data_IF_236247315191
#
_entry.id   IF_236247315191
#
_cell.length_a   1.000
_cell.length_b   1.000
_cell.length_c   1.000
_cell.angle_alpha   90.00
_cell.angle_beta   90.00
_cell.angle_gamma   90.00
#
_symmetry.space_group_name_H-M   'P 1'
#
loop_
_entity.id
_entity.type
_entity.pdbx_description
1 polymer ?
#
# COMPACT_ATOMS: atom_id res chain seq x y z
N UNK A 1 53.21 -6.52 19.72
CA UNK A 1 52.55 -7.14 19.80
C UNK A 1 51.11 -6.48 20.31
N UNK A 2 51.30 -6.34 21.57
CA UNK A 2 49.71 -5.37 22.48
C UNK A 2 49.15 -4.34 21.84
N UNK A 3 50.33 -3.62 20.83
CA UNK A 3 49.92 -2.05 20.09
C UNK A 3 48.44 -2.65 19.00
N UNK A 4 49.40 -4.16 18.13
CA UNK A 4 48.72 -4.43 17.22
C UNK A 4 47.27 -4.68 17.30
N UNK A 5 47.05 -5.45 18.78
CA UNK A 5 45.78 -6.02 19.05
C UNK A 5 45.12 -5.04 19.77
N UNK A 6 45.40 -3.71 20.00
CA UNK A 6 44.37 -2.95 20.40
C UNK A 6 43.92 -1.76 18.86
N UNK A 7 44.82 -2.00 17.81
CA UNK A 7 44.27 -1.79 16.81
C UNK A 7 43.21 -2.52 15.96
N UNK A 8 43.56 -3.84 16.42
CA UNK A 8 42.83 -4.90 15.84
C UNK A 8 40.79 -4.52 16.22
N UNK A 9 40.90 -4.50 17.27
CA UNK A 9 40.12 -4.39 18.35
C UNK A 9 39.13 -3.07 17.95
N UNK A 10 39.86 -1.73 17.64
CA UNK A 10 38.89 -0.63 17.18
C UNK A 10 38.42 -0.65 16.08
N UNK A 11 38.53 -1.62 14.66
CA UNK A 11 38.56 -1.99 13.52
C UNK A 11 36.76 -2.95 13.75
N UNK A 12 36.91 -3.43 15.14
CA UNK A 12 35.63 -4.46 14.60
C UNK A 12 34.14 -3.36 15.53
N UNK A 13 34.89 -1.97 15.75
CA UNK A 13 33.36 -1.14 16.60
C UNK A 13 32.95 -0.39 15.37
N UNK A 14 33.03 -0.39 13.80
CA UNK A 14 32.62 -0.12 13.16
C UNK A 14 31.17 -0.79 12.90
N UNK A 15 30.23 -0.60 13.45
CA UNK A 15 29.15 -0.96 13.50
C UNK A 15 28.53 -0.96 12.30
N UNK A 16 28.54 -2.07 11.37
CA UNK A 16 27.11 -2.01 10.26
C UNK A 16 25.68 -1.36 10.48
N UNK A 17 25.48 -0.05 9.92
CA UNK A 17 24.34 0.29 10.57
C UNK A 17 23.41 -0.36 9.33
N UNK A 18 22.58 -1.24 10.12
CA UNK A 18 21.46 -2.07 9.00
C UNK A 18 20.56 -1.00 8.73
N UNK A 19 20.97 -0.46 7.64
CA UNK A 19 19.55 0.52 7.25
C UNK A 19 19.25 -0.71 7.05
N UNK A 20 17.48 -0.71 7.40
CA UNK A 20 16.10 -1.44 6.85
C UNK A 20 15.85 -1.08 5.47
N UNK A 21 16.56 -1.66 4.67
CA UNK A 21 15.79 -1.55 3.28
C UNK A 21 14.74 -1.85 2.77
N UNK A 22 13.89 -0.82 2.43
CA UNK A 22 12.62 -0.61 2.08
C UNK A 22 12.08 -1.75 1.23
N UNK A 23 11.34 -2.45 1.27
CA UNK A 23 11.03 -3.48 0.46
C UNK A 23 10.24 -3.03 -0.74
N UNK A 24 9.94 -2.02 -0.46
CA UNK A 24 9.79 -1.23 -1.97
C UNK A 24 9.87 0.55 -1.98
N UNK A 25 9.67 1.03 -2.88
CA UNK A 25 10.42 2.61 -2.86
C UNK A 25 9.38 3.51 -3.75
N UNK A 26 9.82 4.40 -3.86
CA UNK A 26 9.10 5.61 -4.55
C UNK A 26 9.87 5.44 -6.03
N UNK A 27 8.82 5.69 -6.97
CA UNK A 27 8.79 5.43 -9.03
C UNK A 27 8.75 3.99 -8.87
N UNK A 28 8.86 2.88 -8.07
CA UNK A 28 8.64 1.54 -8.10
C UNK A 28 6.78 1.49 -9.30
N UNK A 29 6.75 0.95 -10.13
CA UNK A 29 5.52 0.75 -11.05
C UNK A 29 5.44 -1.10 -11.49
N UNK A 30 4.49 -1.23 -11.50
CA UNK A 30 4.72 -3.04 -11.98
C UNK A 30 3.23 -3.14 -12.53
N UNK A 31 3.46 -3.72 -13.78
CA UNK A 31 1.85 -4.19 -14.98
C UNK A 31 1.85 -5.71 -14.67
N UNK A 32 1.21 -6.17 -14.89
CA UNK A 32 0.59 -7.62 -14.55
C UNK A 32 -0.62 -8.02 -15.80
N UNK A 33 -0.33 -8.59 -16.49
CA UNK A 33 -1.07 -9.19 -17.35
C UNK A 33 -2.41 -10.32 -17.07
N UNK A 34 -3.23 -10.26 -17.15
CA UNK A 34 -4.24 -11.44 -16.29
C UNK A 34 -4.96 -11.85 -17.34
N UNK A 35 -4.53 -13.59 -17.29
CA UNK A 35 -5.04 -14.25 -18.69
C UNK A 35 -5.66 -15.62 -18.40
N UNK A 36 -6.33 -16.16 -19.07
CA UNK A 36 -6.53 -17.33 -19.11
C UNK A 36 -6.41 -18.01 -20.59
N UNK A 37 -5.30 -19.00 -20.39
CA UNK A 37 -5.07 -19.47 -21.53
C UNK A 37 -4.20 -18.65 -22.34
N UNK A 38 -4.66 -18.12 -23.49
CA UNK A 38 -4.39 -17.35 -24.33
C UNK A 38 -5.43 -16.36 -24.43
N UNK A 39 -6.41 -16.64 -24.06
CA UNK A 39 -7.45 -15.15 -24.05
C UNK A 39 -6.69 -13.88 -22.60
N UNK A 40 -6.44 -12.86 -23.14
CA UNK A 40 -6.25 -11.84 -22.53
C UNK A 40 -7.63 -11.21 -21.88
N UNK A 41 -7.68 -11.60 -20.43
CA UNK A 41 -8.82 -11.06 -19.34
C UNK A 41 -8.38 -9.67 -19.16
N UNK A 42 -7.66 -9.33 -19.19
CA UNK A 42 -7.32 -7.55 -17.59
C UNK A 42 -5.78 -7.45 -17.64
N UNK A 43 -5.68 -6.27 -16.83
CA UNK A 43 -4.51 -5.84 -16.39
C UNK A 43 -4.62 -5.36 -14.78
N UNK A 44 -3.34 -5.35 -14.14
CA UNK A 44 -3.57 -4.84 -12.76
C UNK A 44 -2.29 -4.14 -12.77
N UNK A 45 -2.25 -3.12 -11.88
CA UNK A 45 -0.97 -2.24 -12.24
C UNK A 45 -0.86 -2.01 -10.43
N UNK A 46 0.61 -1.88 -9.83
CA UNK A 46 0.40 -1.38 -8.84
C UNK A 46 1.39 -0.20 -9.14
N UNK A 47 1.74 0.64 -8.27
CA UNK A 47 2.18 2.31 -8.44
C UNK A 47 3.17 2.06 -6.86
N UNK A 48 3.78 3.20 -6.57
CA UNK A 48 4.42 3.72 -5.56
C UNK A 48 4.89 4.73 -5.32
N UNK A 49 4.23 6.31 -5.07
CA UNK A 49 4.41 7.65 -4.99
C UNK A 49 4.81 7.88 -3.83
N UNK A 50 5.82 9.07 -3.68
CA UNK A 50 5.58 10.37 -2.28
C UNK A 50 4.50 10.79 -2.50
N UNK A 51 3.88 11.01 -1.37
CA UNK A 51 2.87 12.08 -0.81
C UNK A 51 3.15 13.04 -0.19
N UNK A 52 2.63 13.51 0.55
CA UNK A 52 2.30 14.71 1.97
C UNK A 52 0.44 14.42 2.14
N UNK A 53 0.60 13.82 3.81
CA UNK A 53 -0.55 13.74 4.51
C UNK A 53 -0.37 14.35 5.79
N UNK A 54 -0.81 15.41 6.00
CA UNK A 54 -0.54 15.83 7.31
C UNK A 54 0.61 16.22 7.79
N UNK A 55 1.27 16.99 6.93
CA UNK A 55 2.84 17.41 6.81
C UNK A 55 3.91 16.38 6.67
N UNK A 56 3.48 15.47 6.98
CA UNK A 56 4.72 13.93 6.72
C UNK A 56 4.50 13.92 5.35
N UNK A 57 5.63 12.73 5.22
CA UNK A 57 5.86 12.21 3.93
C UNK A 57 5.50 10.70 4.16
N UNK A 58 4.68 10.48 3.22
CA UNK A 58 3.81 8.96 3.36
C UNK A 58 4.28 8.28 1.94
N UNK A 59 4.04 7.21 1.85
CA UNK A 59 3.81 6.27 0.70
C UNK A 59 2.28 5.98 -0.31
N UNK A 60 2.40 6.74 -0.60
CA UNK A 60 0.88 6.44 -1.66
C UNK A 60 0.60 5.66 -2.75
N UNK A 61 0.56 4.47 -2.14
CA UNK A 61 0.36 2.87 -2.61
C UNK A 61 -1.04 3.43 -3.85
N UNK A 62 -1.07 2.47 -4.82
CA UNK A 62 -2.18 3.11 -6.27
C UNK A 62 -2.34 1.34 -6.71
N UNK A 63 -3.05 0.65 -6.18
CA UNK A 63 -3.71 -0.40 -7.01
C UNK A 63 -4.69 0.55 -8.42
N UNK A 64 -4.84 -0.76 -9.55
CA UNK A 64 -5.89 -0.30 -10.41
C UNK A 64 -5.58 -2.08 -10.76
N UNK A 65 -7.16 -2.81 -11.06
CA UNK A 65 -7.63 -3.55 -11.86
C UNK A 65 -8.53 -3.14 -13.11
N UNK A 66 -8.62 -3.76 -14.34
CA UNK A 66 -9.46 -3.65 -15.26
C UNK A 66 -8.77 -4.64 -15.67
N UNK A 67 -10.56 -5.19 -16.47
CA UNK A 67 -10.64 -6.17 -17.52
C UNK A 67 -10.42 -5.98 -18.58
N UNK A 68 -10.70 -5.94 -20.01
CA UNK A 68 -10.11 -5.94 -21.67
C UNK A 68 -10.86 -6.51 -22.39
N UNK A 69 -10.89 -6.11 -23.81
CA UNK A 69 -11.49 -6.56 -24.76
C UNK A 69 -12.91 -7.73 -24.03
N UNK A 70 -12.72 -8.73 -25.03
CA UNK A 70 -13.95 -9.45 -24.80
C UNK A 70 -14.80 -9.94 -23.26
N UNK A 71 -13.33 -9.88 -22.69
CA UNK A 71 -13.78 -10.22 -20.83
C UNK A 71 -14.27 -8.86 -19.99
N UNK A 72 -14.12 -7.78 -21.05
CA UNK A 72 -15.41 -6.61 -20.36
C UNK A 72 -16.40 -6.53 -20.76
N UNK A 73 -16.61 -7.43 -21.93
CA UNK A 73 -18.00 -7.58 -22.80
C UNK A 73 -18.63 -8.32 -21.37
N UNK A 74 -18.10 -9.32 -20.87
CA UNK A 74 -18.77 -10.60 -20.24
C UNK A 74 -19.22 -10.16 -18.46
N UNK A 75 -17.76 -9.36 -18.36
CA UNK A 75 -17.44 -9.08 -16.94
C UNK A 75 -16.89 -7.50 -16.73
N UNK A 76 -17.45 -6.67 -16.67
CA UNK A 76 -16.59 -5.25 -16.38
C UNK A 76 -15.85 -5.37 -14.78
N UNK A 77 -14.62 -5.34 -14.98
CA UNK A 77 -14.28 -4.29 -13.62
C UNK A 77 -12.98 -3.09 -13.99
N UNK A 78 -13.42 -2.12 -13.61
CA UNK A 78 -12.66 -0.92 -12.97
C UNK A 78 -12.51 -1.03 -11.84
N UNK A 79 -11.56 -1.11 -10.53
CA UNK A 79 -10.96 -1.00 -9.54
C UNK A 79 -9.98 0.03 -9.10
N UNK A 80 -9.95 1.10 -8.41
CA UNK A 80 -9.14 1.71 -7.75
C UNK A 80 -8.99 1.25 -6.56
N UNK A 81 -7.75 1.04 -5.82
CA UNK A 81 -7.22 0.85 -4.72
C UNK A 81 -6.51 1.70 -4.43
N UNK A 82 -6.12 3.05 -3.43
CA UNK A 82 -5.26 3.63 -2.79
C UNK A 82 -4.69 3.70 -1.55
N UNK A 83 -3.40 3.61 -0.77
CA UNK A 83 -3.30 3.29 0.32
C UNK A 83 -2.61 4.47 0.80
N UNK A 84 -2.16 4.98 1.77
CA UNK A 84 -1.49 6.20 2.37
C UNK A 84 -0.50 5.81 3.68
N UNK A 85 0.75 5.11 3.72
CA UNK A 85 1.04 4.84 4.63
C UNK A 85 2.60 5.56 5.34
N UNK A 86 2.98 5.75 6.34
CA UNK A 86 4.04 6.18 6.88
C UNK A 86 5.55 5.37 6.50
N UNK A 87 6.51 6.44 5.94
CA UNK A 87 7.26 5.70 4.93
C UNK A 87 8.11 4.75 5.95
N UNK A 88 8.90 5.44 7.39
CA UNK A 88 9.41 4.52 8.39
C UNK A 88 8.52 3.44 8.86
N UNK A 89 7.30 3.61 9.36
CA UNK A 89 6.87 2.22 10.13
C UNK A 89 5.73 1.52 9.51
N UNK A 90 5.21 2.05 8.06
CA UNK A 90 4.74 1.59 7.24
C UNK A 90 3.15 1.26 7.83
N UNK A 91 2.97 2.07 9.06
CA UNK A 91 1.03 2.21 9.44
C UNK A 91 0.95 3.27 8.74
N UNK A 92 -0.22 2.03 8.42
CA UNK A 92 -1.21 2.99 7.07
C UNK A 92 -2.29 4.40 7.99
N UNK A 93 -2.35 5.50 7.20
CA UNK A 93 -3.12 6.96 7.80
C UNK A 93 -4.00 6.93 6.96
N UNK A 94 -4.54 5.93 5.73
CA UNK A 94 -5.27 6.35 4.90
C UNK A 94 -5.92 5.36 3.95
N UNK A 95 -7.04 4.95 3.44
CA UNK A 95 -7.24 3.92 2.38
C UNK A 95 -8.34 4.56 1.45
N UNK A 96 -8.23 4.50 0.20
CA UNK A 96 -9.51 4.58 -0.68
C UNK A 96 -9.74 3.20 -1.52
N UNK A 97 -11.02 3.06 -1.71
CA UNK A 97 -11.45 1.83 -2.41
C UNK A 97 -13.06 2.64 -3.29
N UNK A 98 -12.30 2.14 -4.98
CA UNK A 98 -13.56 2.49 -5.75
C UNK A 98 -13.48 1.24 -6.66
N UNK A 99 -14.79 0.48 -6.45
CA UNK A 99 -14.68 -1.49 -7.04
C UNK A 99 -16.05 -0.81 -7.89
N UNK A 100 -15.54 -1.32 -8.83
CA UNK A 100 -16.54 -1.80 -9.66
C UNK A 100 -16.71 -2.86 -10.88
N UNK A 101 -17.25 -3.97 -10.19
CA UNK A 101 -16.86 -5.39 -10.84
C UNK A 101 -18.54 -5.60 -11.16
N UNK A 102 -18.45 -6.04 -12.40
CA UNK A 102 -20.07 -6.32 -13.33
C UNK A 102 -20.84 -5.84 -12.02
N UNK A 103 -21.71 -4.86 -12.17
CA UNK A 103 -22.52 -4.13 -11.48
C UNK A 103 -22.67 -4.09 -10.37
N UNK A 104 -21.57 -4.58 -9.28
CA UNK A 104 -20.92 -4.43 -7.76
C UNK A 104 -20.50 -3.01 -7.45
N UNK A 105 -20.43 -2.36 -7.22
CA UNK A 105 -19.86 -1.15 -6.71
C UNK A 105 -19.18 -0.78 -5.05
N UNK A 106 -18.46 -0.34 -4.74
CA UNK A 106 -18.09 0.06 -3.41
C UNK A 106 -17.20 1.56 -4.16
N UNK A 107 -17.93 2.84 -2.83
CA UNK A 107 -16.58 3.77 -3.24
C UNK A 107 -16.96 4.07 -1.79
N UNK A 108 -15.40 3.68 -0.88
CA UNK A 108 -15.57 3.87 0.45
C UNK A 108 -13.99 4.31 0.84
N UNK A 109 -13.73 5.53 1.67
CA UNK A 109 -12.43 5.51 2.24
C UNK A 109 -12.70 5.63 3.91
N UNK A 110 -10.85 5.01 4.44
CA UNK A 110 -11.11 4.61 5.57
C UNK A 110 -9.83 5.55 6.09
N UNK A 111 -9.70 6.10 7.47
CA UNK A 111 -9.35 6.65 8.12
C UNK A 111 -8.87 6.47 9.74
N UNK A 112 -7.34 5.88 9.65
CA UNK A 112 -6.55 4.65 10.66
C UNK A 112 -6.77 6.17 11.36
N UNK A 113 -6.62 5.42 13.28
CA UNK A 113 -6.56 6.15 14.21
C UNK A 113 -5.77 5.53 14.68
N UNK A 114 -4.29 5.33 14.79
CA UNK A 114 -3.45 4.27 15.17
C UNK A 114 -3.20 4.56 17.07
N UNK A 115 -3.09 5.43 17.39
CA UNK A 115 -3.36 5.76 18.54
C UNK A 115 -4.23 5.27 19.82
N UNK A 116 -5.03 4.92 18.90
CA UNK A 116 -6.76 4.43 19.57
C UNK A 116 -7.06 3.13 18.59
N UNK A 117 -6.11 2.32 18.08
CA UNK A 117 -6.53 1.31 17.55
C UNK A 117 -7.96 1.48 17.21
N UNK A 118 -7.96 2.22 16.47
CA UNK A 118 -9.68 2.37 15.69
C UNK A 118 -9.50 3.08 14.06
N UNK A 119 -10.28 2.83 13.53
CA UNK A 119 -10.60 3.17 12.02
C UNK A 119 -11.96 3.76 11.72
N UNK A 120 -12.02 4.51 10.90
CA UNK A 120 -13.25 5.44 10.52
C UNK A 120 -13.53 5.49 8.94
N UNK A 121 -14.83 4.56 8.43
CA UNK A 121 -14.59 4.26 7.14
C UNK A 121 -16.37 5.59 6.94
N UNK A 122 -16.07 5.92 5.68
CA UNK A 122 -16.54 6.47 5.29
C UNK A 122 -17.19 6.09 3.50
N UNK A 123 -18.35 5.58 3.81
CA UNK A 123 -19.02 5.10 2.59
C UNK A 123 -19.98 5.67 2.05
N UNK A 124 -18.97 6.61 1.04
CA UNK A 124 -19.88 7.65 0.08
C UNK A 124 -21.32 6.88 -0.96
N UNK A 125 -21.42 6.18 -1.21
CA UNK A 125 -22.42 5.01 -2.04
C UNK A 125 -23.78 4.72 -0.80
N UNK A 126 -23.29 4.28 0.33
CA UNK A 126 -24.50 4.44 1.32
C UNK A 126 -24.72 5.80 1.94
N UNK A 127 -23.98 6.57 2.30
CA UNK A 127 -23.78 7.79 3.18
C UNK A 127 -23.54 7.38 4.32
N UNK A 128 -22.97 6.50 5.18
CA UNK A 128 -22.82 6.29 5.63
C UNK A 128 -21.03 6.66 6.77
N UNK A 129 -21.17 6.74 8.18
CA UNK A 129 -19.54 6.65 8.57
C UNK A 129 -19.58 6.17 10.02
N UNK A 130 -19.11 4.77 9.88
CA UNK A 130 -18.91 4.24 10.78
C UNK A 130 -17.21 3.58 11.52
N UNK A 131 -16.91 4.09 13.08
CA UNK A 131 -16.29 3.81 13.34
C UNK A 131 -15.90 2.50 13.79
N UNK A 132 -14.52 1.65 13.74
CA UNK A 132 -14.60 0.29 14.29
C UNK A 132 -13.38 0.44 15.04
N UNK A 133 -13.42 -0.73 16.17
CA UNK A 133 -12.40 -1.26 16.60
C UNK A 133 -11.10 -2.04 15.97
N UNK A 134 -9.87 -1.66 15.74
CA UNK A 134 -9.27 -2.35 14.90
C UNK A 134 -7.91 -2.96 16.11
N UNK A 135 -7.41 -4.67 15.70
CA UNK A 135 -6.61 -5.03 16.56
C UNK A 135 -4.84 -3.84 16.25
N UNK A 136 -4.15 -3.89 17.05
CA UNK A 136 -3.05 -3.18 17.18
C UNK A 136 -2.04 -3.78 15.99
N UNK A 137 -1.03 -2.93 14.90
CA UNK A 137 -0.78 -3.13 14.26
C UNK A 137 -1.35 -3.61 12.73
N UNK A 138 -2.69 -3.25 12.82
CA UNK A 138 -3.08 -3.69 11.49
C UNK A 138 -2.80 -2.80 10.26
N UNK A 139 -2.88 -3.63 8.92
CA UNK A 139 -2.27 -2.76 7.97
C UNK A 139 -3.56 -2.75 7.04
N UNK A 140 -3.51 -1.95 5.60
CA UNK A 140 -4.57 -2.06 5.35
C UNK A 140 -3.79 -2.67 3.59
N UNK A 141 -4.73 -3.35 2.99
CA UNK A 141 -4.04 -3.99 1.67
C UNK A 141 -4.72 -3.52 0.36
#
# INVERSE_FOLDING_TARGET
MKKAILCLLLLTTLGFDSQRESAFGVGEWFKFRIHYGFVNAGYATLEVKEAILHNEKVYHLIGKGQTTGISRFFFKVDDLYESYIDEKTFVPYQFLRKINEGGYTKNQEGFFIPHQNKITVKDYKHKTEKTFAIPKNTQDI
#
